data_IF_893143613643
#
_entry.id   IF_893143613643
#
_cell.length_a   1.000
_cell.length_b   1.000
_cell.length_c   1.000
_cell.angle_alpha   90.00
_cell.angle_beta   90.00
_cell.angle_gamma   90.00
#
_symmetry.space_group_name_H-M   'P 1'
#
loop_
_entity.id
_entity.type
_entity.pdbx_description
1 polymer ?
#
# COMPACT_ATOMS: atom_id res chain seq x y z
N UNK A 1 -0.75 -15.52 -13.40
CA UNK A 1 -0.41 -15.35 -14.80
C UNK A 1 1.22 -16.08 -14.20
N UNK A 2 2.32 -15.79 -13.40
CA UNK A 2 3.53 -16.48 -13.51
C UNK A 2 3.18 -18.09 -13.03
N UNK A 3 2.72 -18.86 -12.47
CA UNK A 3 2.23 -20.22 -12.14
C UNK A 3 1.77 -20.35 -13.02
N UNK A 4 0.67 -19.72 -13.61
CA UNK A 4 -0.46 -20.41 -14.99
C UNK A 4 0.88 -20.73 -16.02
N UNK A 5 1.10 -20.13 -16.73
CA UNK A 5 2.49 -20.23 -17.49
C UNK A 5 3.41 -20.87 -17.13
N UNK A 6 4.10 -21.06 -16.00
CA UNK A 6 5.37 -21.68 -15.98
C UNK A 6 4.73 -23.05 -15.35
N UNK A 7 3.72 -22.97 -14.95
CA UNK A 7 3.32 -24.65 -14.33
C UNK A 7 1.66 -25.06 -14.90
N UNK A 8 1.14 -24.22 -15.34
CA UNK A 8 -0.10 -24.56 -16.14
C UNK A 8 -1.05 -24.93 -14.71
N UNK A 9 -1.55 -23.66 -13.83
CA UNK A 9 -1.85 -23.81 -12.50
C UNK A 9 -2.61 -22.83 -11.96
N UNK A 10 -3.89 -23.12 -11.26
CA UNK A 10 -4.30 -22.37 -10.59
C UNK A 10 -4.44 -20.69 -11.73
N UNK A 11 -5.60 -21.72 -12.93
CA UNK A 11 -6.60 -21.09 -14.36
C UNK A 11 -7.43 -19.80 -13.76
N UNK A 12 -8.47 -20.54 -12.96
CA UNK A 12 -9.72 -20.16 -12.26
C UNK A 12 -9.22 -18.89 -11.72
N UNK A 13 -8.16 -19.02 -10.30
CA UNK A 13 -7.61 -18.06 -9.80
C UNK A 13 -7.00 -16.75 -10.79
N UNK A 14 -6.35 -17.01 -11.24
CA UNK A 14 -5.69 -16.45 -12.71
C UNK A 14 -6.89 -15.32 -13.02
N UNK A 15 -8.19 -16.29 -13.82
CA UNK A 15 -9.20 -15.57 -14.31
C UNK A 15 -10.07 -14.79 -13.20
N UNK A 16 -9.85 -15.02 -12.18
CA UNK A 16 -10.98 -14.35 -10.96
C UNK A 16 -10.06 -12.80 -10.66
N UNK A 17 -8.78 -12.78 -10.22
CA UNK A 17 -7.93 -12.05 -10.37
C UNK A 17 -8.03 -10.84 -11.67
N UNK A 18 -7.79 -11.33 -12.48
CA UNK A 18 -8.00 -10.11 -13.29
C UNK A 18 -9.29 -9.86 -13.87
N UNK A 19 -10.33 -10.58 -13.81
CA UNK A 19 -12.05 -9.78 -13.76
C UNK A 19 -11.84 -9.22 -12.43
N UNK A 20 -11.70 -8.81 -11.32
CA UNK A 20 -11.49 -8.08 -10.49
C UNK A 20 -10.83 -6.49 -10.54
N UNK A 21 -9.48 -7.06 -11.37
CA UNK A 21 -8.81 -5.92 -11.52
C UNK A 21 -9.52 -5.36 -12.20
N UNK A 22 -10.05 -5.73 -13.42
CA UNK A 22 -10.94 -4.71 -14.33
C UNK A 22 -12.13 -4.06 -13.55
N UNK A 23 -12.51 -4.83 -13.05
CA UNK A 23 -13.48 -4.41 -12.09
C UNK A 23 -13.63 -3.34 -11.29
N UNK A 24 -12.36 -3.39 -10.06
CA UNK A 24 -12.01 -2.45 -9.51
C UNK A 24 -11.34 -1.24 -10.18
N UNK A 25 -10.96 -1.20 -11.38
CA UNK A 25 -10.41 -0.12 -11.97
C UNK A 25 -11.71 0.95 -12.04
N UNK A 26 -13.10 0.20 -13.35
CA UNK A 26 -14.05 0.84 -13.16
C UNK A 26 -15.04 1.09 -12.33
N UNK A 27 -14.93 0.86 -11.16
CA UNK A 27 -15.74 1.06 -9.40
C UNK A 27 -14.67 2.41 -9.23
N UNK A 28 -13.48 2.61 -9.21
CA UNK A 28 -12.54 3.63 -9.50
C UNK A 28 -13.62 4.78 -10.00
N UNK A 29 -13.23 4.71 -11.44
CA UNK A 29 -13.64 5.69 -12.60
C UNK A 29 -15.20 6.12 -12.03
N UNK A 30 -16.00 5.04 -11.66
CA UNK A 30 -17.70 5.43 -10.88
C UNK A 30 -17.38 6.28 -10.14
N UNK A 31 -16.56 6.03 -9.26
CA UNK A 31 -16.53 6.67 -7.76
C UNK A 31 -16.53 8.06 -7.93
N UNK A 32 -15.26 8.34 -8.77
CA UNK A 32 -14.64 10.10 -8.95
C UNK A 32 -16.05 10.57 -9.91
N UNK A 33 -16.76 9.78 -10.89
CA UNK A 33 -17.97 10.65 -11.88
C UNK A 33 -18.91 10.86 -11.34
N UNK A 34 -19.26 9.97 -10.36
CA UNK A 34 -20.77 9.86 -10.24
C UNK A 34 -20.85 10.81 -9.00
N UNK A 35 -19.69 11.71 -8.46
CA UNK A 35 -20.23 12.82 -7.11
C UNK A 35 -20.53 12.09 -6.05
N UNK A 36 -20.27 11.16 -5.91
CA UNK A 36 -20.77 10.49 -4.36
C UNK A 36 -19.54 10.85 -3.43
N UNK A 37 -18.00 10.89 -4.27
CA UNK A 37 -16.92 11.33 -3.18
C UNK A 37 -17.15 12.62 -3.41
N UNK A 38 -16.86 13.03 -1.81
CA UNK A 38 -16.59 14.43 -1.59
C UNK A 38 -15.11 14.95 -1.23
N UNK A 39 -14.43 14.96 -2.77
CA UNK A 39 -12.91 14.66 -2.80
C UNK A 39 -12.57 15.89 -3.68
N UNK A 40 -11.31 16.21 -3.49
CA UNK A 40 -10.55 17.87 -4.27
C UNK A 40 -10.44 17.09 -5.80
N UNK A 41 -10.56 15.79 -5.86
CA UNK A 41 -10.15 15.12 -6.96
C UNK A 41 -11.70 14.56 -7.61
N UNK A 42 -12.81 15.17 -7.75
CA UNK A 42 -14.14 14.99 -8.10
C UNK A 42 -14.65 16.47 -9.00
N UNK A 43 -13.46 17.03 -9.40
CA UNK A 43 -14.04 18.25 -10.26
C UNK A 43 -14.23 18.26 -11.35
N UNK A 44 -14.88 16.91 -11.79
CA UNK A 44 -15.64 16.46 -12.96
C UNK A 44 -16.71 15.75 -12.83
N UNK A 45 -17.95 15.86 -11.62
CA UNK A 45 -18.42 15.66 -11.43
C UNK A 45 -19.64 15.81 -12.45
N UNK A 46 -20.27 14.50 -13.16
CA UNK A 46 -21.62 13.76 -14.49
C UNK A 46 -22.31 12.90 -13.70
N UNK A 47 -23.57 12.58 -12.89
CA UNK A 47 -24.37 11.77 -12.24
C UNK A 47 -24.35 10.74 -13.55
N UNK A 48 -25.02 11.45 -14.82
CA UNK A 48 -25.67 10.86 -15.87
C UNK A 48 -24.78 9.77 -16.29
N UNK A 49 -23.24 10.01 -16.62
CA UNK A 49 -22.35 9.48 -16.97
C UNK A 49 -21.93 8.48 -16.33
N UNK A 50 -22.28 8.93 -14.61
CA UNK A 50 -21.96 8.05 -13.55
C UNK A 50 -22.69 6.36 -13.60
N UNK A 51 -24.08 7.13 -13.87
CA UNK A 51 -25.14 5.75 -14.13
C UNK A 51 -24.92 5.07 -15.16
N UNK A 52 -24.76 5.77 -16.64
CA UNK A 52 -24.07 4.81 -17.59
C UNK A 52 -22.53 3.82 -17.12
N UNK A 53 -21.66 4.26 -16.52
CA UNK A 53 -20.74 3.40 -16.13
C UNK A 53 -20.88 2.25 -15.33
N UNK A 54 -21.90 2.99 -14.24
CA UNK A 54 -22.21 1.55 -13.57
C UNK A 54 -23.36 0.64 -14.25
N UNK A 55 -24.34 1.02 -14.66
CA UNK A 55 -24.90 0.08 -15.83
C UNK A 55 -23.67 -0.46 -16.69
N UNK A 56 -23.01 0.16 -17.46
CA UNK A 56 -21.71 -0.94 -18.10
C UNK A 56 -21.16 -1.90 -17.15
N UNK A 57 -20.45 -1.47 -16.48
CA UNK A 57 -19.97 -2.23 -15.07
C UNK A 57 -21.03 -3.43 -14.84
N UNK A 58 -22.16 -3.08 -14.22
CA UNK A 58 -22.52 -4.14 -14.13
C UNK A 58 -23.17 -5.38 -15.20
N UNK A 59 -23.01 -4.88 -16.30
CA UNK A 59 -23.35 -6.22 -17.45
C UNK A 59 -22.01 -6.60 -17.91
N UNK A 60 -20.94 -6.29 -17.62
CA UNK A 60 -19.65 -7.01 -17.74
C UNK A 60 -18.95 -7.70 -16.48
N UNK A 61 -19.64 -7.62 -14.93
CA UNK A 61 -19.51 -8.31 -14.07
C UNK A 61 -20.56 -9.28 -14.72
N UNK A 62 -22.04 -9.57 -14.53
CA UNK A 62 -22.41 -10.69 -15.26
C UNK A 62 -22.29 -11.58 -16.36
N UNK A 63 -22.06 -10.53 -17.26
CA UNK A 63 -20.97 -11.46 -18.71
C UNK A 63 -19.34 -12.23 -18.34
N UNK A 64 -18.54 -11.71 -17.40
CA UNK A 64 -17.78 -12.03 -17.08
C UNK A 64 -17.82 -13.69 -16.21
N UNK A 65 -19.02 -13.14 -14.98
CA UNK A 65 -19.44 -14.33 -14.24
C UNK A 65 -19.80 -15.80 -15.47
N UNK A 66 -20.83 -15.02 -16.14
CA UNK A 66 -21.32 -16.14 -16.74
C UNK A 66 -20.29 -16.76 -17.99
N UNK A 67 -19.56 -15.91 -18.65
CA UNK A 67 -18.44 -16.80 -19.38
C UNK A 67 -17.38 -17.79 -18.50
N UNK A 68 -17.16 -17.26 -17.23
CA UNK A 68 -16.45 -18.06 -16.22
C UNK A 68 -17.32 -19.17 -16.08
N UNK A 69 -18.52 -19.53 -15.46
CA UNK A 69 -19.15 -20.23 -15.64
C UNK A 69 -19.08 -21.22 -16.65
N UNK A 70 -19.49 -21.03 -17.64
CA UNK A 70 -19.31 -21.96 -18.76
C UNK A 70 -18.05 -22.46 -19.48
N UNK A 71 -16.75 -21.35 -19.30
CA UNK A 71 -15.73 -21.98 -19.94
C UNK A 71 -14.45 -22.53 -18.92
N UNK A 72 -15.34 -21.95 -17.33
CA UNK A 72 -14.47 -23.00 -16.30
C UNK A 72 -14.57 -24.52 -16.30
N UNK A 73 -14.46 -24.85 -17.48
CA UNK A 73 -14.28 -26.76 -17.57
C UNK A 73 -13.60 -27.59 -16.85
N UNK A 74 -14.24 -27.88 -16.20
CA UNK A 74 -13.78 -29.41 -15.67
C UNK A 74 -12.42 -29.48 -16.20
N UNK A 75 -11.32 -29.07 -16.56
CA UNK A 75 -9.87 -29.46 -16.55
C UNK A 75 -9.50 -30.14 -15.20
N UNK A 76 -9.37 -31.69 -15.28
CA UNK A 76 -8.71 -32.10 -14.37
C UNK A 76 -7.51 -31.66 -13.69
N UNK A 77 -7.86 -30.68 -12.86
CA UNK A 77 -6.30 -30.89 -12.19
C UNK A 77 -5.75 -31.97 -12.00
N UNK A 78 -4.74 -32.48 -12.92
CA UNK A 78 -4.21 -33.47 -12.84
C UNK A 78 -3.03 -33.05 -11.47
N UNK A 79 -3.73 -33.47 -10.40
CA UNK A 79 -3.12 -34.25 -9.32
C UNK A 79 -1.24 -33.59 -8.66
N UNK A 80 -1.28 -31.91 -8.99
CA UNK A 80 0.18 -31.48 -9.37
C UNK A 80 0.88 -30.91 -7.89
N UNK A 81 1.19 -31.84 -7.03
CA UNK A 81 1.40 -31.61 -5.45
C UNK A 81 2.08 -30.32 -5.47
N UNK A 82 1.09 -29.54 -4.47
CA UNK A 82 1.80 -28.18 -4.11
C UNK A 82 2.45 -28.51 -2.77
N UNK A 83 3.65 -28.32 -2.99
CA UNK A 83 4.81 -28.41 -1.22
C UNK A 83 4.85 -26.90 -1.01
N UNK A 84 4.50 -27.11 0.63
CA UNK A 84 4.46 -25.44 1.41
C UNK A 84 5.92 -25.01 0.89
N UNK A 85 6.97 -25.49 0.37
CA UNK A 85 8.03 -24.61 0.76
C UNK A 85 8.53 -24.80 -1.42
N UNK A 86 7.61 -24.04 -1.66
CA UNK A 86 8.24 -23.63 -3.19
C UNK A 86 8.03 -22.34 -3.67
N UNK A 87 8.27 -22.13 -4.78
CA UNK A 87 8.15 -21.05 -5.40
C UNK A 87 6.69 -20.56 -5.52
N UNK A 88 6.04 -21.74 -5.88
CA UNK A 88 4.28 -21.27 -6.22
C UNK A 88 3.25 -21.37 -4.52
N UNK A 89 3.97 -21.48 -3.89
CA UNK A 89 3.28 -21.32 -2.69
C UNK A 89 4.01 -19.78 -1.93
N UNK A 90 5.21 -19.31 -2.23
CA UNK A 90 5.56 -18.07 -2.43
C UNK A 90 4.97 -17.20 -2.82
N UNK A 91 4.12 -17.25 -4.61
CA UNK A 91 3.60 -16.54 -5.02
C UNK A 91 2.10 -16.34 -4.52
N UNK A 92 1.47 -17.83 -4.20
CA UNK A 92 0.00 -18.02 -3.30
C UNK A 92 0.27 -16.72 -2.08
N UNK A 93 1.09 -16.96 -1.13
CA UNK A 93 1.12 -16.10 -0.02
C UNK A 93 1.40 -14.66 -0.21
N UNK A 94 2.15 -13.98 -1.69
CA UNK A 94 2.18 -12.66 -2.09
C UNK A 94 0.98 -12.15 -2.52
N UNK A 95 -0.03 -13.15 -3.48
CA UNK A 95 -0.86 -12.80 -3.37
C UNK A 95 -2.18 -12.64 -2.25
N UNK A 96 -2.16 -13.38 -1.07
CA UNK A 96 -2.67 -13.25 0.16
C UNK A 96 -2.67 -11.76 0.96
N UNK A 97 -1.45 -11.35 0.69
CA UNK A 97 -0.37 -10.13 1.37
C UNK A 97 -1.58 -9.00 0.45
N UNK A 98 -1.54 -8.73 -0.72
CA UNK A 98 -1.65 -7.84 -1.59
C UNK A 98 -3.34 -7.62 -1.79
N UNK A 99 -3.87 -9.24 -1.77
CA UNK A 99 -5.55 -8.59 -1.04
C UNK A 99 -6.21 -8.62 -0.16
N UNK A 100 -5.06 -8.74 1.25
CA UNK A 100 -5.34 -8.31 2.91
C UNK A 100 -4.92 -6.77 2.54
N UNK A 101 -3.84 -6.32 1.71
CA UNK A 101 -3.22 -4.61 2.04
C UNK A 101 -5.18 -4.21 0.54
N UNK A 102 -5.28 -4.54 -0.42
CA UNK A 102 -6.42 -4.32 -1.25
C UNK A 102 -7.73 -4.56 -0.15
N UNK A 103 -7.85 -4.97 0.60
CA UNK A 103 -8.86 -5.18 0.91
C UNK A 103 -9.29 -4.04 2.65
N UNK A 104 -8.16 -3.82 3.09
CA UNK A 104 -7.92 -2.60 4.10
C UNK A 104 -8.07 -1.40 3.51
N UNK A 105 -7.13 -1.29 2.41
CA UNK A 105 -7.45 0.58 1.91
C UNK A 105 -9.13 0.56 1.08
N UNK A 106 -9.53 -0.66 0.86
CA UNK A 106 -11.17 -0.46 -0.02
C UNK A 106 -11.78 -0.46 1.38
N UNK A 107 -11.94 -1.39 2.14
CA UNK A 107 -12.87 -0.56 3.19
C UNK A 107 -12.64 0.56 4.28
N UNK A 108 -11.46 0.64 3.89
CA UNK A 108 -10.85 2.34 4.96
C UNK A 108 -11.58 3.32 3.86
N UNK A 109 -11.31 3.59 2.98
CA UNK A 109 -11.37 4.21 2.34
C UNK A 109 -13.21 4.62 1.74
N UNK A 110 -13.95 3.41 1.69
CA UNK A 110 -15.33 2.98 1.36
C UNK A 110 -16.35 3.31 2.11
N UNK A 111 -15.79 3.02 3.54
CA UNK A 111 -16.56 2.77 4.54
C UNK A 111 -17.47 4.25 5.04
N UNK A 112 -16.20 5.13 5.29
CA UNK A 112 -17.14 6.54 5.49
C UNK A 112 -18.30 6.71 4.61
N UNK A 113 -18.17 6.32 3.39
CA UNK A 113 -18.79 6.65 1.77
C UNK A 113 -20.43 5.99 2.61
N UNK A 114 -19.98 4.96 2.73
CA UNK A 114 -21.29 3.77 3.40
C UNK A 114 -22.53 4.66 4.26
N UNK A 115 -21.32 5.39 5.33
CA UNK A 115 -21.85 5.41 6.84
C UNK A 115 -22.30 7.30 5.92
N UNK A 116 -22.17 7.91 5.75
CA UNK A 116 -22.86 8.76 4.93
C UNK A 116 -23.98 8.42 4.73
N UNK A 117 -24.41 7.75 3.80
CA UNK A 117 -25.48 7.31 2.63
C UNK A 117 -26.42 6.73 3.46
N UNK A 118 -26.40 6.09 4.52
CA UNK A 118 -27.22 4.78 4.92
C UNK A 118 -27.48 5.55 6.62
N UNK A 119 -26.37 6.57 7.28
CA UNK A 119 -26.53 6.72 8.12
C UNK A 119 -26.85 8.13 8.47
N UNK A 120 -26.70 8.59 7.66
CA UNK A 120 -25.60 10.58 7.62
C UNK A 120 -25.34 11.11 8.62
N UNK A 121 -24.29 9.67 9.03
CA UNK A 121 -23.61 10.03 9.64
C UNK A 121 -22.22 10.39 8.56
N UNK A 122 -20.99 11.35 9.14
CA UNK A 122 -19.61 12.01 8.50
C UNK A 122 -18.70 11.49 9.06
N UNK A 123 -17.49 11.03 8.99
CA UNK A 123 -16.85 10.34 9.66
C UNK A 123 -15.68 10.02 8.84
N UNK A 124 -13.92 10.48 9.31
CA UNK A 124 -12.59 10.57 8.62
C UNK A 124 -12.48 9.37 9.19
N UNK A 125 -11.68 8.69 8.08
CA UNK A 125 -10.57 7.45 8.55
C UNK A 125 -9.23 7.93 7.90
N UNK A 126 -7.95 8.21 8.69
CA UNK A 126 -6.93 8.77 8.59
C UNK A 126 -5.70 7.77 8.50
N UNK A 127 -4.62 8.38 8.81
CA UNK A 127 -3.52 7.48 8.71
C UNK A 127 -2.96 6.39 9.83
N UNK A 128 -3.79 6.60 11.09
CA UNK A 128 -3.84 5.91 12.08
C UNK A 128 -4.61 4.99 12.22
N UNK A 129 -6.05 4.69 11.44
CA UNK A 129 -6.23 3.43 10.84
C UNK A 129 -5.42 2.30 10.10
N UNK A 130 -4.80 2.69 8.31
CA UNK A 130 -4.05 2.18 8.20
C UNK A 130 -2.70 2.07 8.82
N UNK A 131 -1.96 2.45 9.30
CA UNK A 131 -0.66 2.31 9.84
C UNK A 131 -1.43 1.19 10.66
N UNK A 132 -2.15 1.36 11.83
CA UNK A 132 -2.48 0.44 12.66
C UNK A 132 -2.75 -1.61 11.99
N UNK A 133 -3.10 -1.35 10.91
CA UNK A 133 -3.78 -2.66 10.20
C UNK A 133 -2.78 -3.03 9.28
N UNK A 134 -1.99 -1.97 8.33
CA UNK A 134 -0.68 -2.21 7.47
C UNK A 134 0.77 -2.53 7.50
N UNK A 135 1.06 -2.07 8.66
CA UNK A 135 2.57 -2.07 8.81
C UNK A 135 2.96 -3.54 9.60
N UNK A 136 1.98 -4.25 10.67
CA UNK A 136 2.44 -5.03 10.89
C UNK A 136 2.67 -6.49 10.16
N UNK A 137 1.91 -5.94 9.29
CA UNK A 137 1.65 -7.35 7.92
C UNK A 137 2.97 -6.79 6.84
N UNK A 138 3.18 -5.94 6.66
CA UNK A 138 3.99 -5.09 5.95
C UNK A 138 5.65 -6.11 5.83
N UNK A 139 6.14 -5.76 7.25
CA UNK A 139 7.35 -6.79 7.74
C UNK A 139 7.33 -7.73 7.31
N UNK A 140 6.61 -8.42 7.60
CA UNK A 140 6.72 -10.40 6.79
C UNK A 140 6.07 -10.09 5.49
N UNK A 141 5.61 -9.40 5.07
CA UNK A 141 5.67 -9.20 3.48
C UNK A 141 6.77 -8.78 2.78
N UNK A 142 7.61 -8.30 3.49
CA UNK A 142 8.86 -7.84 2.64
C UNK A 142 10.09 -9.41 2.77
N UNK A 143 9.50 -10.14 4.23
CA UNK A 143 10.75 -10.61 4.36
C UNK A 143 10.18 -11.84 2.84
N UNK A 144 9.01 -12.28 2.69
CA UNK A 144 8.60 -13.31 1.99
C UNK A 144 9.26 -12.95 0.10
N UNK A 145 8.73 -11.09 -0.10
CA UNK A 145 9.39 -10.96 -0.96
C UNK A 145 11.14 -10.85 -1.15
N UNK A 146 11.67 -10.55 -0.24
CA UNK A 146 13.57 -11.73 -0.04
C UNK A 146 13.56 -12.69 -0.29
N UNK A 147 13.15 -13.77 0.46
CA UNK A 147 13.63 -15.14 0.45
C UNK A 147 12.57 -15.84 -1.02
N UNK A 148 11.38 -15.61 -1.11
CA UNK A 148 10.44 -15.58 -2.10
C UNK A 148 11.15 -16.15 -3.99
N UNK A 149 12.11 -15.20 -4.40
CA UNK A 149 12.72 -15.31 -5.47
C UNK A 149 13.57 -16.62 -5.74
N UNK A 150 14.03 -16.70 -4.36
CA UNK A 150 15.43 -18.16 -4.44
C UNK A 150 14.43 -19.52 -4.24
N UNK A 151 13.25 -19.60 -3.77
CA UNK A 151 12.90 -20.55 -3.70
C UNK A 151 12.63 -21.37 -5.11
N UNK A 152 12.64 -22.74 -5.39
CA UNK A 152 12.73 -23.77 -6.58
C UNK A 152 11.33 -24.03 -6.79
N UNK A 153 11.23 -24.23 -8.66
CA UNK A 153 9.35 -24.92 -8.43
C UNK A 153 9.48 -26.13 -7.69
N UNK A 154 8.29 -26.33 -7.63
CA UNK A 154 7.58 -27.60 -7.16
C UNK A 154 8.10 -27.92 -5.92
N UNK A 155 9.33 -27.83 -5.24
CA UNK A 155 9.82 -28.31 -3.67
C UNK A 155 11.06 -27.84 -3.74
N UNK A 156 11.66 -27.18 -2.40
CA UNK A 156 12.76 -26.61 -2.07
C UNK A 156 13.20 -27.66 -0.92
N UNK A 157 14.37 -28.21 -0.70
CA UNK A 157 14.86 -28.62 0.28
C UNK A 157 14.92 -27.76 1.60
N UNK A 158 14.47 -28.14 2.45
CA UNK A 158 14.94 -26.98 3.72
C UNK A 158 16.60 -26.62 4.30
N UNK A 159 17.38 -28.25 4.01
CA UNK A 159 18.68 -28.12 4.05
C UNK A 159 19.53 -26.99 3.24
N UNK A 160 19.11 -26.11 2.66
CA UNK A 160 20.01 -24.70 1.72
C UNK A 160 19.35 -23.96 2.53
N UNK A 161 18.41 -23.29 3.51
CA UNK A 161 18.29 -22.31 4.26
C UNK A 161 19.56 -21.96 4.69
N UNK A 162 20.30 -21.11 3.87
CA UNK A 162 22.16 -21.07 4.32
C UNK A 162 21.66 -20.16 5.92
N UNK A 163 22.37 -20.40 6.57
CA UNK A 163 22.05 -20.07 7.93
C UNK A 163 23.02 -18.68 8.27
N UNK A 164 23.69 -18.33 6.90
CA UNK A 164 24.22 -16.65 6.54
C UNK A 164 23.06 -15.77 6.56
N UNK A 165 22.05 -16.35 5.83
CA UNK A 165 21.12 -15.22 5.68
C UNK A 165 20.04 -14.65 6.59
N UNK A 166 19.76 -16.15 8.00
CA UNK A 166 19.05 -15.55 9.16
C UNK A 166 19.73 -14.63 9.59
N UNK A 167 21.15 -15.25 9.77
CA UNK A 167 22.87 -14.01 10.69
C UNK A 167 22.14 -13.06 9.71
N UNK A 168 22.29 -12.39 8.66
CA UNK A 168 22.11 -11.31 8.05
C UNK A 168 20.85 -10.53 8.19
N UNK A 169 19.69 -10.96 8.12
CA UNK A 169 18.47 -10.31 8.63
C UNK A 169 18.66 -9.73 10.00
N UNK A 170 19.25 -11.01 10.66
CA UNK A 170 19.37 -10.10 12.55
C UNK A 170 20.64 -9.07 12.35
N UNK A 171 21.26 -8.78 11.57
CA UNK A 171 22.22 -8.11 11.71
C UNK A 171 21.33 -6.42 11.27
N UNK A 172 20.87 -6.82 10.02
CA UNK A 172 19.84 -5.41 9.65
C UNK A 172 18.62 -5.03 10.34
N UNK A 173 18.28 -5.72 10.99
CA UNK A 173 17.15 -5.67 12.11
C UNK A 173 17.98 -4.64 13.07
N UNK A 174 19.42 -5.13 14.02
CA UNK A 174 19.91 -4.77 14.80
C UNK A 174 20.95 -3.28 14.35
N UNK A 175 20.98 -3.34 12.86
CA UNK A 175 21.21 -1.92 12.52
C UNK A 175 19.98 -0.88 12.37
N UNK A 176 18.89 -1.20 12.26
CA UNK A 176 17.67 -0.64 12.66
C UNK A 176 17.30 -0.19 13.34
N UNK A 177 17.29 -1.23 14.10
CA UNK A 177 16.74 -0.81 15.97
C UNK A 177 17.65 0.26 16.44
N UNK A 178 19.41 0.36 16.11
CA UNK A 178 20.28 0.95 16.56
C UNK A 178 20.20 2.70 16.22
N UNK A 179 19.30 2.64 15.17
CA UNK A 179 19.42 4.05 14.35
C UNK A 179 17.80 4.32 14.94
N UNK A 180 16.90 3.94 14.62
CA UNK A 180 15.95 4.31 15.26
C UNK A 180 15.65 4.35 16.79
N UNK A 181 16.24 3.75 17.82
CA UNK A 181 16.28 3.77 18.89
C UNK A 181 16.77 4.76 19.30
N UNK A 182 17.33 6.01 18.46
CA UNK A 182 17.71 7.63 18.98
C UNK A 182 16.45 8.58 18.17
N UNK A 183 15.47 8.07 17.80
CA UNK A 183 14.69 8.84 17.02
C UNK A 183 13.07 9.04 17.58
N UNK A 184 12.90 7.84 17.90
CA UNK A 184 11.18 7.36 17.54
C UNK A 184 10.70 6.54 18.64
N UNK A 185 9.50 7.15 19.58
CA UNK A 185 8.57 6.48 20.62
C UNK A 185 8.27 5.00 20.14
N UNK A 186 8.13 4.63 18.91
CA UNK A 186 7.13 3.10 18.51
C UNK A 186 8.39 2.72 17.62
N UNK A 187 9.07 2.35 18.31
CA UNK A 187 10.36 1.94 18.44
C UNK A 187 10.27 0.09 17.41
N UNK A 188 9.83 -0.61 18.26
CA UNK A 188 9.62 -1.92 17.89
C UNK A 188 9.61 -2.59 16.34
N UNK A 189 8.09 -1.66 15.69
CA UNK A 189 7.46 -2.41 14.45
C UNK A 189 8.02 -1.59 13.53
N UNK A 190 8.79 -0.22 13.77
CA UNK A 190 9.47 0.58 13.21
C UNK A 190 10.94 0.22 12.55
N UNK A 191 11.86 -0.65 13.97
CA UNK A 191 12.42 -1.16 13.75
C UNK A 191 12.92 -2.36 12.55
N UNK A 192 11.50 -3.36 12.94
CA UNK A 192 11.62 -4.57 12.13
C UNK A 192 11.09 -4.25 10.94
N UNK A 193 10.18 -3.38 10.48
CA UNK A 193 10.00 -2.60 8.98
C UNK A 193 11.15 -2.27 8.53
N UNK A 194 12.28 -1.21 8.53
CA UNK A 194 13.40 -1.04 8.41
C UNK A 194 13.88 -1.81 8.49
N UNK A 195 14.58 -2.83 9.52
CA UNK A 195 15.69 -4.02 8.93
C UNK A 195 14.65 -4.94 7.82
N UNK A 196 13.95 -5.32 7.68
CA UNK A 196 13.01 -6.20 6.91
C UNK A 196 13.53 -5.37 5.12
N UNK A 197 13.33 -3.91 5.37
CA UNK A 197 13.71 -3.36 3.89
C UNK A 197 14.87 -3.33 3.59
N UNK A 198 15.74 -3.17 4.43
CA UNK A 198 17.12 -3.14 4.41
C UNK A 198 17.83 -4.63 3.89
N UNK A 199 17.04 -5.65 4.67
CA UNK A 199 17.42 -6.48 4.46
C UNK A 199 16.93 -7.31 2.85
N UNK A 200 15.62 -6.66 2.13
CA UNK A 200 14.97 -6.93 0.95
C UNK A 200 15.91 -6.27 -0.28
N UNK A 201 16.70 -5.31 -0.04
CA UNK A 201 17.26 -4.35 -0.44
C UNK A 201 18.53 -4.98 -0.89
N UNK A 202 19.36 -5.14 0.41
CA UNK A 202 20.70 -6.06 -0.07
C UNK A 202 20.20 -7.46 -0.45
N UNK A 203 19.22 -8.56 -0.32
CA UNK A 203 19.74 -9.52 -0.64
C UNK A 203 19.10 -9.09 -2.63
N UNK A 204 18.00 -8.48 -3.02
CA UNK A 204 17.99 -7.70 -4.06
C UNK A 204 19.06 -7.44 -4.70
N UNK A 205 19.88 -6.80 -4.25
CA UNK A 205 21.09 -6.12 -5.19
C UNK A 205 21.96 -7.85 -5.18
N UNK A 206 22.58 -8.14 -3.80
CA UNK A 206 23.16 -9.68 -4.12
C UNK A 206 22.56 -10.63 -5.51
N UNK A 207 21.69 -10.90 -5.15
CA UNK A 207 21.22 -11.86 -5.95
C UNK A 207 21.30 -11.37 -7.61
N UNK A 208 21.18 -10.00 -7.70
CA UNK A 208 21.04 -9.59 -9.12
C UNK A 208 22.59 -9.87 -9.64
N UNK A 209 23.55 -9.49 -8.79
CA UNK A 209 25.03 -9.11 -8.76
C UNK A 209 25.54 -11.04 -9.11
N UNK A 210 25.01 -11.84 -8.44
CA UNK A 210 25.31 -13.06 -8.97
C UNK A 210 24.54 -13.80 -9.96
N UNK A 211 23.85 -12.83 -11.14
CA UNK A 211 22.97 -13.13 -11.95
C UNK A 211 21.84 -14.31 -11.48
N UNK A 212 21.30 -14.31 -10.37
CA UNK A 212 20.36 -15.45 -10.27
C UNK A 212 18.79 -14.43 -10.38
N UNK A 213 19.07 -13.20 -10.53
CA UNK A 213 17.33 -12.67 -10.84
C UNK A 213 17.46 -12.00 -11.99
N UNK A 214 16.92 -11.82 -12.75
CA UNK A 214 16.51 -10.21 -13.72
C UNK A 214 16.29 -9.44 -13.51
N UNK A 215 16.74 -8.05 -14.29
CA UNK A 215 16.42 -6.90 -14.32
C UNK A 215 15.44 -6.22 -14.20
N UNK A 216 14.08 -6.77 -14.37
CA UNK A 216 12.77 -6.58 -14.14
C UNK A 216 12.30 -6.59 -12.49
N UNK A 217 13.05 -7.61 -12.09
CA UNK A 217 12.69 -8.50 -10.83
C UNK A 217 13.64 -7.62 -9.74
N UNK A 218 14.46 -7.53 -10.35
CA UNK A 218 15.86 -6.33 -9.14
C UNK A 218 14.83 -5.44 -9.05
N UNK A 219 14.34 -4.78 -10.36
CA UNK A 219 13.83 -3.02 -10.42
C UNK A 219 12.65 -3.24 -9.11
N UNK A 220 12.12 -3.91 -9.51
CA UNK A 220 10.44 -3.95 -8.99
C UNK A 220 10.89 -4.17 -7.29
N UNK A 221 11.33 -5.10 -6.78
CA UNK A 221 11.91 -5.62 -5.18
C UNK A 221 12.62 -4.39 -4.88
N UNK A 222 13.89 -4.14 -5.29
CA UNK A 222 14.37 -3.43 -4.91
C UNK A 222 13.94 -1.61 -4.92
N UNK A 223 13.19 -1.35 -5.49
CA UNK A 223 12.26 0.13 -5.84
C UNK A 223 11.28 -0.22 -4.55
N UNK A 224 10.89 -1.31 -4.55
CA UNK A 224 9.55 -1.43 -3.29
C UNK A 224 10.43 -1.07 -1.89
N UNK A 225 11.70 -1.98 -1.73
CA UNK A 225 12.24 -1.67 -0.23
C UNK A 225 12.54 -0.47 -0.36
N UNK A 226 13.11 0.37 -1.28
CA UNK A 226 13.65 1.66 -1.36
C UNK A 226 12.37 2.69 -1.15
N UNK A 227 11.18 2.61 -1.18
CA UNK A 227 10.00 3.49 -1.41
C UNK A 227 9.37 2.88 0.16
N UNK A 228 9.76 2.01 1.04
CA UNK A 228 9.30 1.73 2.15
C UNK A 228 10.38 1.99 3.21
N UNK A 229 11.38 2.32 2.98
CA UNK A 229 12.97 2.88 3.41
C UNK A 229 12.15 4.05 3.38
N UNK A 230 12.30 4.92 2.24
CA UNK A 230 11.83 6.71 2.04
C UNK A 230 11.06 6.91 2.69
N UNK A 231 9.55 6.36 3.32
CA UNK A 231 8.29 6.29 4.01
C UNK A 231 8.67 6.44 5.38
N UNK A 232 9.48 5.69 5.90
CA UNK A 232 10.19 5.79 7.23
C UNK A 232 11.20 6.48 7.82
N UNK A 233 12.13 6.61 6.68
CA UNK A 233 12.98 7.86 6.86
C UNK A 233 11.96 9.66 6.83
N UNK A 234 10.83 9.65 6.06
CA UNK A 234 10.00 10.43 6.35
C UNK A 234 9.42 10.78 7.60
N UNK A 235 9.23 9.44 8.05
CA UNK A 235 8.20 9.69 9.02
C UNK A 235 9.35 9.83 10.61
N UNK A 236 10.07 9.39 10.19
CA UNK A 236 11.44 9.71 11.37
C UNK A 236 12.08 10.88 11.46
N UNK A 237 12.31 11.41 10.43
CA UNK A 237 12.63 12.72 10.25
C UNK A 237 11.83 14.60 10.24
N UNK A 238 10.56 14.15 9.70
CA UNK A 238 9.59 14.50 9.84
C UNK A 238 8.63 15.17 11.16
N UNK A 239 8.27 16.40 11.28
CA UNK A 239 7.87 17.14 12.39
C UNK A 239 6.79 17.38 12.45
N UNK A 240 5.38 17.21 12.52
CA UNK A 240 4.23 17.75 12.35
C UNK A 240 3.54 18.40 13.56
N UNK A 241 3.26 19.27 13.58
CA UNK A 241 2.89 20.32 14.66
C UNK A 241 1.43 21.02 14.63
N UNK A 242 0.62 20.65 15.14
CA UNK A 242 -0.72 21.26 15.15
C UNK A 242 -0.97 21.96 15.96
N UNK A 243 -1.74 23.22 16.11
CA UNK A 243 -2.33 24.16 16.85
C UNK A 243 -3.31 24.78 16.40
N UNK A 244 -4.01 25.50 17.47
CA UNK A 244 -5.20 26.44 17.14
C UNK A 244 -4.47 27.53 17.74
N UNK A 245 -4.14 28.69 16.56
CA UNK A 245 -3.69 30.15 17.16
C UNK A 245 -4.58 31.00 17.03
N UNK A 246 -4.69 31.93 18.04
CA UNK A 246 -5.86 33.28 17.65
C UNK A 246 -4.67 34.64 17.18
N UNK A 247 -5.20 35.69 16.53
CA UNK A 247 -4.88 36.63 15.98
C UNK A 247 -3.77 37.52 17.52
N UNK A 248 -2.66 37.30 16.89
CA UNK A 248 -1.50 38.17 17.67
C UNK A 248 -1.05 37.29 19.04
N UNK A 249 -1.62 35.93 18.63
CA UNK A 249 -0.82 34.67 19.37
C UNK A 249 0.44 34.03 18.57
N UNK A 250 1.12 33.96 19.79
CA UNK A 250 2.57 33.35 19.51
C UNK A 250 2.90 31.78 19.84
N UNK A 251 3.56 31.21 18.79
CA UNK A 251 4.15 29.60 19.48
C UNK A 251 5.34 29.84 18.92
N UNK A 252 6.01 28.79 20.01
CA UNK A 252 7.66 28.50 19.97
C UNK A 252 7.15 27.11 19.14
N UNK A 253 7.63 26.54 17.87
CA UNK A 253 7.94 25.46 17.69
C UNK A 253 9.64 24.93 17.55
N UNK A 254 10.30 24.45 17.75
CA UNK A 254 11.58 24.03 17.87
C UNK A 254 12.76 24.87 18.26
N UNK A 255 13.46 26.02 17.45
CA UNK A 255 14.01 26.75 17.24
C UNK A 255 13.57 28.50 16.58
N UNK A 256 11.54 27.83 15.84
CA UNK A 256 11.17 29.07 15.26
C UNK A 256 10.12 29.82 15.57
N UNK A 257 10.09 30.56 16.10
CA UNK A 257 8.48 31.58 16.70
C UNK A 257 7.68 32.23 15.54
N UNK A 258 6.69 31.50 15.63
CA UNK A 258 5.22 31.60 14.77
C UNK A 258 4.59 32.61 15.68
N UNK A 259 4.37 33.47 14.64
CA UNK A 259 2.81 34.58 15.10
C UNK A 259 2.31 34.82 14.15
N UNK A 260 0.87 34.32 14.78
CA UNK A 260 -0.35 35.00 13.48
C UNK A 260 -0.79 36.64 13.96
N UNK A 261 -0.35 36.76 12.80
CA UNK A 261 -0.26 38.37 12.74
C UNK A 261 -1.85 39.03 12.21
N UNK A 262 -2.58 38.32 11.55
CA UNK A 262 -4.11 39.09 10.87
C UNK A 262 -4.35 37.76 9.86
N UNK A 263 -5.58 38.15 9.78
CA UNK A 263 -6.25 37.31 8.80
C UNK A 263 -6.94 38.71 7.90
N UNK A 264 -6.96 38.54 6.21
CA UNK A 264 -7.74 38.87 5.37
C UNK A 264 -8.94 38.32 4.56
N UNK A 265 -9.97 39.05 4.64
CA UNK A 265 -10.86 38.30 3.93
C UNK A 265 -10.78 38.92 2.85
N UNK A 266 -10.65 38.04 1.44
CA UNK A 266 -11.08 38.84 -0.06
C UNK A 266 -12.38 38.47 -0.47
N UNK A 267 -13.36 39.33 -1.14
CA UNK A 267 -14.34 38.59 -1.74
C UNK A 267 -13.86 38.67 -3.34
N UNK A 268 -13.67 37.55 -3.63
CA UNK A 268 -14.04 36.90 -5.12
C UNK A 268 -14.65 37.06 -6.06
N UNK A 269 -15.02 37.00 -7.39
CA UNK A 269 -16.20 36.90 -7.92
C UNK A 269 -16.98 35.63 -7.32
N UNK A 270 -16.15 34.72 -7.63
CA UNK A 270 -17.17 33.37 -6.98
C UNK A 270 -17.02 32.81 -5.87
N UNK A 271 -15.97 32.82 -4.99
CA UNK A 271 -15.69 32.66 -3.29
C UNK A 271 -15.21 33.95 -2.33
N UNK A 272 -15.19 33.78 -1.52
CA UNK A 272 -14.43 34.08 -0.59
C UNK A 272 -13.25 33.39 -0.15
N UNK A 273 -12.02 34.45 -0.16
CA UNK A 273 -11.04 33.58 0.59
C UNK A 273 -10.92 34.46 1.49
N UNK A 274 -10.02 33.53 2.68
CA UNK A 274 -9.36 34.64 3.85
C UNK A 274 -8.06 34.04 3.72
N UNK A 275 -7.03 35.12 4.07
CA UNK A 275 -5.45 34.57 3.67
C UNK A 275 -5.34 34.77 5.15
N UNK A 276 -4.54 33.88 6.02
CA UNK A 276 -3.80 34.20 7.47
C UNK A 276 -2.12 34.11 7.05
N UNK A 277 -2.01 35.54 7.34
CA UNK A 277 -0.32 36.15 7.87
C UNK A 277 0.08 35.19 9.11
N UNK A 278 1.21 34.78 8.84
CA UNK A 278 2.29 34.64 10.04
C UNK A 278 3.55 35.17 9.21
N UNK A 279 4.18 35.56 10.45
CA UNK A 279 5.97 35.94 10.54
C UNK A 279 6.41 34.94 11.50
N UNK A 280 7.22 34.39 11.04
CA UNK A 280 8.28 33.11 11.53
C UNK A 280 9.48 33.93 11.39
N UNK A 281 10.21 33.53 12.87
CA UNK A 281 11.49 34.08 13.14
C UNK A 281 12.57 32.84 13.07
N UNK A 282 13.35 32.67 13.01
CA UNK A 282 14.53 32.26 14.09
C UNK A 282 14.98 32.65 15.25
N UNK A 283 14.56 32.02 16.37
CA UNK A 283 15.39 32.25 17.67
C UNK A 283 17.23 31.61 17.22
N UNK A 284 18.12 32.62 16.97
CA UNK A 284 19.32 32.52 17.18
C UNK A 284 19.91 32.06 19.00
#
# INVERSE_FOLDING_TARGET
TLVLEKRNLLKSWTLILSISTFTFSMIGTFLVRSGILNSVHTFANDPERGIFILLFLFSLIILSIILFFIYDSKENDSQKNFFLISKETSVLINNWFMIYFLSVVLIGTTYPIFLEVIANEKISIGPPFFNKLLIPFLAPFLIFMAVGPELNWIKNNFKKIEYSRIVLFFIFLYISFYIINKTSSEILFTSILGGASLYLLFTTTYEFLKKKQNIRQTISHFGFGLFILSILFNSLFSKEFSANMKIGEELIFEKEKIKFLKDLTFDEQNFKSVVANFKITDEK
#
